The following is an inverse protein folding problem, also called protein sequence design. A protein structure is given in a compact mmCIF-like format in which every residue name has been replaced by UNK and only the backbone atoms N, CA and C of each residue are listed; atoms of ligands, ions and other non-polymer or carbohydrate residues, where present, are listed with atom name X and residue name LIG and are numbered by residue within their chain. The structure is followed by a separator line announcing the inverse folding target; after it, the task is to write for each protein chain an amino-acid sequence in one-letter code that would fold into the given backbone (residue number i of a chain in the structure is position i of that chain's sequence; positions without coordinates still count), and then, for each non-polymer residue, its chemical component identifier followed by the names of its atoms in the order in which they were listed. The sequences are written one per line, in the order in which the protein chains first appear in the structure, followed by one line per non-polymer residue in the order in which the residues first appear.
data_IF_783463331476
#
_entry.id   IF_783463331476
#
_cell.length_a   1.000
_cell.length_b   1.000
_cell.length_c   1.000
_cell.angle_alpha   90.00
_cell.angle_beta   90.00
_cell.angle_gamma   90.00
#
_symmetry.space_group_name_H-M   'P 1'
#
loop_
_entity.id
_entity.type
_entity.pdbx_description
1 polymer ?
#
# COMPACT_ATOMS: atom_id res chain seq x y z
N UNK A 1 28.11 -2.41 -27.08
CA UNK A 1 27.35 -2.38 -26.42
C UNK A 1 27.53 -1.59 -25.14
N UNK A 2 27.77 -0.79 -24.36
CA UNK A 2 28.02 -0.19 -23.61
C UNK A 2 27.32 -0.88 -22.39
N UNK A 3 28.15 -1.73 -21.49
CA UNK A 3 27.94 -2.23 -19.71
C UNK A 3 28.28 -0.97 -19.19
N UNK A 4 27.06 -0.59 -18.49
CA UNK A 4 26.88 0.43 -17.98
C UNK A 4 27.36 0.13 -16.70
N UNK A 5 28.52 0.64 -15.76
CA UNK A 5 29.78 0.61 -14.75
C UNK A 5 28.20 0.76 -13.36
N UNK A 6 27.53 0.00 -13.28
CA UNK A 6 26.58 0.58 -12.00
C UNK A 6 27.24 0.76 -10.85
N UNK A 7 27.70 1.35 -10.43
CA UNK A 7 28.85 1.33 -8.94
C UNK A 7 27.77 1.32 -7.97
N UNK A 8 27.95 0.19 -7.11
CA UNK A 8 27.15 0.12 -5.93
C UNK A 8 27.10 0.93 -4.95
N UNK A 9 25.51 1.82 -4.93
CA UNK A 9 25.40 2.91 -4.21
C UNK A 9 25.08 2.78 -2.75
N UNK A 10 26.34 3.65 -2.38
CA UNK A 10 26.70 3.61 -0.50
C UNK A 10 24.86 3.66 -0.11
N UNK A 11 24.93 2.85 0.95
CA UNK A 11 23.70 2.54 1.64
C UNK A 11 22.95 4.10 2.11
N UNK A 12 23.99 5.13 2.38
CA UNK A 12 23.73 6.19 2.35
C UNK A 12 22.71 7.19 1.84
N UNK A 13 23.01 7.06 0.26
CA UNK A 13 22.55 8.09 -1.07
C UNK A 13 20.52 7.33 -1.03
N UNK A 14 20.83 6.01 -0.71
CA UNK A 14 19.20 5.47 -0.44
C UNK A 14 18.17 5.58 0.67
N UNK A 15 18.99 6.03 1.45
CA UNK A 15 18.27 6.22 2.76
C UNK A 15 17.04 7.08 2.35
N UNK A 16 16.81 8.21 2.38
CA UNK A 16 15.96 9.05 1.63
C UNK A 16 14.64 8.32 1.24
N UNK A 17 14.65 7.63 0.30
CA UNK A 17 14.15 6.07 -0.57
C UNK A 17 13.21 5.82 0.59
N UNK A 18 14.06 4.54 1.22
CA UNK A 18 13.54 4.09 2.53
C UNK A 18 12.80 4.80 3.22
N UNK A 19 12.98 5.60 3.78
CA UNK A 19 12.16 6.58 4.70
C UNK A 19 11.09 7.07 3.96
N UNK A 20 10.96 7.37 2.78
CA UNK A 20 9.54 7.84 2.23
C UNK A 20 8.79 6.49 1.92
N UNK A 21 9.29 5.54 1.56
CA UNK A 21 8.71 3.84 1.52
C UNK A 21 8.23 3.49 3.12
N UNK A 22 8.68 4.18 4.15
CA UNK A 22 8.25 3.51 5.87
C UNK A 22 7.35 4.42 5.81
N UNK A 23 7.56 5.94 5.63
CA UNK A 23 6.40 6.72 6.12
C UNK A 23 5.07 6.29 4.96
N UNK A 24 5.28 5.87 3.59
CA UNK A 24 4.66 5.56 3.42
C UNK A 24 3.46 4.45 3.51
N UNK A 25 4.05 3.14 3.73
CA UNK A 25 3.43 1.99 4.55
C UNK A 25 2.63 2.17 5.73
N UNK A 26 3.56 3.28 7.01
CA UNK A 26 2.46 3.58 8.12
C UNK A 26 1.27 4.28 8.09
N UNK A 27 1.07 5.21 6.55
CA UNK A 27 0.11 5.62 6.24
C UNK A 27 -0.87 4.71 5.80
N UNK A 28 -0.33 3.77 4.77
CA UNK A 28 -1.10 2.74 4.54
C UNK A 28 -2.02 1.97 5.43
N UNK A 29 -1.04 1.72 6.44
CA UNK A 29 -1.42 0.82 7.46
C UNK A 29 -2.76 1.74 8.51
N UNK A 30 -2.32 2.49 8.90
CA UNK A 30 -3.39 3.61 9.44
C UNK A 30 -4.43 3.76 8.26
N UNK A 31 -4.40 3.84 7.40
CA UNK A 31 -6.07 4.03 6.50
C UNK A 31 -6.83 2.86 6.54
N UNK A 32 -6.59 1.89 6.85
CA UNK A 32 -6.65 0.11 6.93
C UNK A 32 -7.74 0.77 8.03
N UNK A 33 -6.89 1.26 9.14
CA UNK A 33 -7.48 1.38 10.51
C UNK A 33 -8.79 2.32 10.62
N UNK A 34 -8.78 3.25 9.61
CA UNK A 34 -9.98 4.45 9.49
C UNK A 34 -11.40 3.82 9.64
N UNK A 35 -11.90 2.77 8.78
CA UNK A 35 -13.03 2.17 8.28
C UNK A 35 -13.84 1.57 9.55
N UNK A 36 -12.84 1.43 10.44
CA UNK A 36 -13.39 0.39 11.90
C UNK A 36 -13.66 1.35 12.50
N UNK A 37 -12.95 2.32 12.53
CA UNK A 37 -12.82 3.86 13.73
C UNK A 37 -14.70 4.59 13.21
N UNK A 38 -14.34 4.55 11.97
CA UNK A 38 -15.83 5.10 11.49
C UNK A 38 -16.97 4.17 11.42
N UNK A 39 -16.99 2.83 11.45
CA UNK A 39 -18.06 1.96 11.14
C UNK A 39 -19.22 2.08 11.95
N UNK A 40 -18.97 2.51 13.20
CA UNK A 40 -20.04 3.14 14.21
C UNK A 40 -20.93 4.53 13.57
N UNK A 41 -20.15 5.75 13.27
CA UNK A 41 -20.74 6.44 12.40
C UNK A 41 -21.85 6.56 10.96
N UNK A 42 -20.92 5.62 10.17
CA UNK A 42 -21.65 5.08 8.92
C UNK A 42 -22.23 3.96 9.09
N UNK A 43 -22.43 3.66 9.97
CA UNK A 43 -23.99 2.70 10.38
C UNK A 43 -25.14 3.62 10.40
N UNK A 44 -24.91 4.75 11.63
CA UNK A 44 -25.66 5.59 11.58
C UNK A 44 -26.52 6.35 10.49
N UNK A 45 -25.32 6.97 9.74
CA UNK A 45 -25.44 8.15 8.71
C UNK A 45 -25.65 7.07 7.28
N UNK A 46 -25.67 6.42 6.96
CA UNK A 46 -25.41 5.43 5.65
C UNK A 46 -27.09 4.85 6.14
N UNK A 47 -27.07 4.56 7.24
CA UNK A 47 -28.41 3.34 7.77
C UNK A 47 -27.99 1.80 7.12
N UNK A 48 -26.80 1.58 7.43
CA UNK A 48 -25.61 0.39 6.91
C UNK A 48 -26.42 -0.82 7.85
N UNK A 49 -26.43 -1.91 7.39
CA UNK A 49 -26.47 -3.28 8.04
C UNK A 49 -25.25 -3.74 8.46
N UNK A 50 -25.09 -4.81 9.63
CA UNK A 50 -24.16 -5.56 9.52
C UNK A 50 -23.60 -5.93 8.98
N UNK A 51 -24.29 -6.96 8.05
CA UNK A 51 -24.10 -7.68 6.39
C UNK A 51 -23.37 -6.82 5.75
N UNK A 52 -23.67 -5.53 5.61
CA UNK A 52 -22.95 -4.46 4.89
C UNK A 52 -21.91 -3.65 5.28
N UNK A 53 -21.44 -3.70 6.59
CA UNK A 53 -20.10 -3.83 7.29
C UNK A 53 -19.18 -4.45 7.17
N UNK A 54 -19.84 -5.66 7.15
CA UNK A 54 -19.12 -6.97 6.95
C UNK A 54 -18.39 -7.06 5.65
N UNK A 55 -18.89 -6.47 5.01
CA UNK A 55 -18.82 -6.40 3.49
C UNK A 55 -17.45 -5.86 2.85
N UNK A 56 -18.08 -4.36 3.47
CA UNK A 56 -16.92 -3.45 3.35
C UNK A 56 -15.62 -3.47 4.04
N UNK A 57 -15.63 -4.23 5.35
CA UNK A 57 -14.42 -4.55 5.61
C UNK A 57 -13.53 -5.44 4.84
N UNK A 58 -14.06 -6.68 4.39
CA UNK A 58 -13.68 -7.70 3.07
C UNK A 58 -13.45 -7.18 1.95
N UNK A 59 -13.89 -6.15 1.54
CA UNK A 59 -13.86 -5.79 0.25
C UNK A 59 -12.68 -5.10 -0.27
N UNK A 60 -11.81 -4.65 0.85
CA UNK A 60 -10.22 -4.24 0.86
C UNK A 60 -9.62 -5.37 0.25
N UNK A 61 -9.56 -5.94 1.27
CA UNK A 61 -8.50 -7.62 1.12
C UNK A 61 -8.90 -8.38 -0.17
N UNK A 62 -10.58 -8.48 -1.07
CA UNK A 62 -10.32 -9.17 -2.02
C UNK A 62 -9.89 -8.66 -3.22
N UNK A 63 -9.32 -7.54 -3.11
CA UNK A 63 -8.80 -6.40 -4.50
C UNK A 63 -7.58 -6.89 -4.23
N UNK A 64 -6.87 -6.28 -3.03
CA UNK A 64 -5.57 -6.05 -2.80
C UNK A 64 -5.16 -7.57 -2.63
N UNK A 65 -5.45 -8.89 -2.34
CA UNK A 65 -4.68 -10.16 -2.31
C UNK A 65 -5.01 -10.73 -3.66
N UNK A 66 -6.43 -10.23 -4.66
CA UNK A 66 -6.01 -10.90 -6.31
C UNK A 66 -5.15 -10.08 -6.89
N UNK A 67 -4.88 -8.99 -6.45
CA UNK A 67 -4.06 -7.98 -7.44
C UNK A 67 -2.77 -8.26 -6.76
N UNK A 68 -2.21 -8.37 -5.92
CA UNK A 68 -0.38 -8.63 -5.77
C UNK A 68 0.24 -9.50 -6.65
N UNK A 69 -0.69 -11.14 -7.05
CA UNK A 69 -0.24 -11.86 -7.81
C UNK A 69 0.31 -11.16 -9.31
N UNK A 70 -1.31 -9.90 -9.39
CA UNK A 70 -0.77 -9.44 -10.83
C UNK A 70 0.19 -8.06 -10.73
N UNK A 71 0.36 -7.38 -9.54
CA UNK A 71 1.40 -5.98 -9.39
C UNK A 71 2.70 -7.05 -9.16
N UNK A 72 2.84 -8.29 -8.52
CA UNK A 72 4.37 -8.59 -8.82
C UNK A 72 4.49 -8.85 -9.95
N UNK A 73 3.86 -9.30 -10.78
CA UNK A 73 4.53 -9.93 -11.96
C UNK A 73 4.59 -8.43 -12.81
N UNK A 74 3.95 -7.29 -12.86
CA UNK A 74 4.14 -6.13 -13.36
C UNK A 74 5.28 -5.43 -13.17
N UNK A 75 5.86 -5.38 -11.69
CA UNK A 75 6.93 -4.74 -10.98
C UNK A 75 7.82 -5.54 -11.65
N UNK A 76 7.86 -6.80 -12.11
CA UNK A 76 9.28 -7.26 -12.04
C UNK A 76 9.35 -6.81 -13.94
N UNK A 77 8.29 -6.81 -14.70
CA UNK A 77 8.26 -6.09 -16.44
C UNK A 77 8.63 -4.93 -16.48
N UNK A 78 7.71 -3.82 -15.24
CA UNK A 78 7.88 -2.57 -15.80
C UNK A 78 8.90 -1.85 -14.29
N UNK A 79 9.43 -0.61 -14.94
CA UNK A 79 9.77 0.34 -13.78
C UNK A 79 9.63 0.33 -12.71
N UNK A 80 9.80 -0.12 -11.49
CA UNK A 80 9.10 0.28 -9.79
C UNK A 80 8.84 1.02 -9.89
N UNK A 81 9.67 2.23 -10.15
CA UNK A 81 9.03 3.68 -9.45
C UNK A 81 7.72 4.15 -10.31
N UNK A 82 7.45 3.80 -11.44
CA UNK A 82 6.52 4.17 -11.85
C UNK A 82 5.40 3.41 -11.61
N UNK A 83 5.67 2.08 -11.27
CA UNK A 83 4.49 1.33 -11.08
C UNK A 83 4.08 1.61 -9.01
N UNK A 84 4.73 2.00 -8.69
CA UNK A 84 4.39 2.34 -7.41
C UNK A 84 3.88 4.24 -7.23
N UNK A 85 4.25 4.96 -8.13
CA UNK A 85 3.96 6.21 -8.30
C UNK A 85 2.20 5.97 -8.80
N UNK A 86 2.02 4.80 -9.79
CA UNK A 86 0.64 5.12 -10.28
C UNK A 86 -0.24 4.26 -8.97
N UNK A 87 0.20 3.30 -8.24
CA UNK A 87 -0.36 2.77 -7.10
C UNK A 87 -0.91 3.91 -6.07
N UNK A 88 0.10 4.54 -5.71
CA UNK A 88 -0.41 5.77 -5.06
C UNK A 88 -1.37 7.15 -5.12
N UNK A 89 -0.94 7.01 -6.70
CA UNK A 89 -2.09 7.69 -7.22
C UNK A 89 -3.67 7.38 -7.07
N UNK A 90 -3.73 6.25 -6.93
CA UNK A 90 -5.22 5.46 -7.43
C UNK A 90 -5.31 5.47 -5.98
N UNK A 91 -4.54 5.32 -4.67
CA UNK A 91 -4.49 4.99 -3.44
C UNK A 91 -5.16 6.41 -2.90
N UNK A 92 -4.10 7.59 -2.80
CA UNK A 92 -4.65 8.79 -2.84
C UNK A 92 -5.92 9.27 -3.02
N UNK A 93 -6.56 9.29 -4.77
CA UNK A 93 -7.53 9.26 -5.43
C UNK A 93 -8.76 8.84 -4.36
N UNK A 94 -8.45 7.55 -4.34
CA UNK A 94 -9.50 7.20 -3.74
C UNK A 94 -9.69 7.13 -2.04
N UNK A 95 -9.09 7.13 -1.10
CA UNK A 95 -9.00 8.28 -0.02
C UNK A 95 -9.57 9.62 0.49
N UNK A 96 -9.01 10.34 -1.12
CA UNK A 96 -9.68 11.98 -1.08
C UNK A 96 -11.02 11.81 -1.36
N UNK A 97 -11.34 11.12 -1.95
CA UNK A 97 -13.08 10.95 -2.51
C UNK A 97 -13.64 9.97 -1.92
N UNK A 98 -13.03 9.43 -0.84
CA UNK A 98 -13.42 8.58 0.44
C UNK A 98 -15.15 9.58 1.26
N UNK A 99 -13.99 10.61 1.68
CA UNK A 99 -14.88 11.78 2.42
C UNK A 99 -16.26 12.41 1.48
N UNK A 100 -16.29 12.00 0.53
CA UNK A 100 -17.49 12.54 -0.50
C UNK A 100 -18.66 11.35 -0.71
N UNK A 101 -18.26 10.74 0.40
CA UNK A 101 -19.14 9.06 -0.26
C UNK A 101 -20.76 9.50 0.81
N UNK A 102 -21.65 8.91 -0.13
CA UNK A 102 -23.44 9.52 0.76
C UNK A 102 -24.17 7.93 0.51
N UNK A 103 -23.75 6.90 -0.10
CA UNK A 103 -23.89 5.84 0.01
C UNK A 103 -23.14 4.18 0.09
N UNK A 104 -23.78 3.18 0.35
CA UNK A 104 -23.10 1.78 0.62
C UNK A 104 -22.57 1.60 -1.05
N UNK A 105 -22.58 1.59 -1.96
CA UNK A 105 -22.01 1.45 -3.47
C UNK A 105 -20.85 1.78 -3.04
N UNK A 106 -20.99 3.76 -3.22
CA UNK A 106 -19.87 4.30 -3.04
C UNK A 106 -18.67 3.77 -2.58
N UNK A 107 -19.08 3.99 -1.05
CA UNK A 107 -18.65 3.65 -0.23
C UNK A 107 -17.63 1.96 -0.39
N UNK A 108 -18.20 1.01 -1.43
CA UNK A 108 -17.75 -0.16 -1.72
C UNK A 108 -16.73 0.10 -2.64
N UNK A 109 -16.97 0.90 -3.53
CA UNK A 109 -16.04 1.04 -4.56
C UNK A 109 -14.93 1.85 -4.44
N UNK A 110 -14.90 2.53 -3.29
CA UNK A 110 -13.55 3.33 -2.62
C UNK A 110 -12.99 2.37 -2.56
N UNK A 111 -13.67 0.99 -1.44
CA UNK A 111 -12.80 0.36 -0.15
C UNK A 111 -12.41 -0.78 -1.46
N UNK A 112 -12.30 -0.80 -2.80
CA UNK A 112 -11.79 -1.93 -3.85
C UNK A 112 -10.87 -1.00 -4.21
N UNK A 113 -11.04 -0.09 -4.90
CA UNK A 113 -9.90 0.59 -5.46
C UNK A 113 -8.75 1.05 -4.59
N UNK A 114 -9.06 1.61 -3.08
CA UNK A 114 -8.08 1.26 -2.00
C UNK A 114 -7.65 0.11 -1.85
N UNK A 115 -7.74 -1.19 -1.74
CA UNK A 115 -7.60 -2.00 -2.26
C UNK A 115 -6.40 -2.56 -3.69
N UNK A 116 -6.87 -1.77 -4.40
CA UNK A 116 -6.15 -1.88 -5.92
C UNK A 116 -5.10 -1.18 -6.01
N UNK A 117 -5.22 -0.12 -5.48
CA UNK A 117 -3.59 0.94 -5.15
C UNK A 117 -3.08 0.73 -4.38
N UNK A 118 -3.11 -0.21 -3.28
CA UNK A 118 -2.50 -0.64 -1.72
C UNK A 118 -1.36 -1.54 -2.09
N UNK A 119 -2.26 -2.52 -3.33
CA UNK A 119 -1.79 -3.58 -3.95
C UNK A 119 -0.05 -3.87 -4.39
N UNK A 120 0.40 -2.86 -5.38
CA UNK A 120 1.53 -2.53 -5.47
C UNK A 120 2.11 -2.16 -4.35
N UNK A 121 2.36 -2.16 -3.45
CA UNK A 121 3.25 -1.59 -2.22
C UNK A 121 4.30 -2.68 -2.08
N UNK A 122 4.00 -3.91 -1.66
CA UNK A 122 4.42 -5.13 -0.85
C UNK A 122 5.53 -5.67 -2.07
N UNK A 123 5.33 -6.09 -3.41
CA UNK A 123 5.79 -6.64 -4.69
C UNK A 123 7.14 -5.40 -4.78
N UNK A 124 6.50 -3.79 -5.13
CA UNK A 124 7.37 -3.01 -5.19
C UNK A 124 8.52 -2.62 -4.10
N UNK A 125 8.12 -3.06 -3.06
CA UNK A 125 9.34 -2.92 -1.46
C UNK A 125 10.39 -3.95 -1.87
N UNK A 126 9.52 -5.05 -1.99
CA UNK A 126 10.50 -6.44 -2.27
C UNK A 126 11.52 -5.70 -3.23
N UNK A 127 10.64 -5.34 -4.83
CA UNK A 127 12.25 -5.64 -5.82
C UNK A 127 12.63 -4.10 -5.78
N UNK A 128 12.69 -3.38 -4.77
CA UNK A 128 13.36 -2.22 -4.61
C UNK A 128 14.69 -2.66 -3.36
N UNK A 129 13.90 -3.07 -2.66
CA UNK A 129 15.11 -3.67 -1.81
C UNK A 129 15.94 -4.95 -2.62
N UNK A 130 15.72 -5.71 -2.83
CA UNK A 130 16.72 -6.65 -3.97
C UNK A 130 17.48 -5.95 -4.73
N UNK A 131 16.98 -5.16 -5.29
CA UNK A 131 18.27 -4.28 -6.20
C UNK A 131 19.29 -3.30 -5.71
N UNK A 132 18.63 -2.32 -4.51
CA UNK A 132 19.40 -1.43 -3.57
C UNK A 132 20.02 -1.62 -2.50
N UNK A 133 19.63 -3.39 -2.18
CA UNK A 133 20.27 -3.46 -0.54
C UNK A 133 20.67 -4.65 -0.95
N UNK A 134 22.65 -5.19 -0.63
CA UNK A 134 23.14 -5.98 -0.74
C UNK A 134 22.87 -7.15 -0.37
N UNK A 135 22.84 -8.60 -0.16
CA UNK A 135 22.23 -9.70 0.22
C UNK A 135 22.38 -9.94 2.10
N UNK A 136 23.68 -9.70 1.95
CA UNK A 136 24.22 -9.58 3.80
C UNK A 136 23.10 -8.44 4.76
N UNK A 137 22.52 -7.67 4.02
CA UNK A 137 21.85 -6.76 4.60
C UNK A 137 20.20 -6.80 4.59
N UNK A 138 19.93 -7.50 3.60
CA UNK A 138 18.47 -7.89 3.14
C UNK A 138 17.69 -8.21 4.73
N UNK A 139 18.12 -8.87 5.22
CA UNK A 139 17.12 -9.19 6.24
C UNK A 139 17.32 -8.26 7.25
N UNK A 140 18.20 -7.44 7.52
CA UNK A 140 18.19 -5.89 8.82
C UNK A 140 17.32 -5.68 8.05
N UNK A 141 17.31 -4.73 6.57
CA UNK A 141 16.49 -4.12 5.96
C UNK A 141 15.34 -4.17 5.96
N UNK A 142 14.80 -5.97 5.60
CA UNK A 142 13.38 -6.10 5.66
C UNK A 142 12.80 -6.87 7.33
N UNK A 143 13.71 -6.63 8.16
CA UNK A 143 13.38 -6.07 9.68
C UNK A 143 12.93 -4.86 9.89
N UNK A 144 13.26 -4.01 9.78
CA UNK A 144 13.04 -2.38 9.66
C UNK A 144 11.80 -2.18 8.47
N UNK A 145 11.33 -2.42 7.66
CA UNK A 145 9.92 -2.15 7.04
C UNK A 145 9.23 -3.08 7.43
N UNK A 146 9.59 -4.28 7.92
CA UNK A 146 8.24 -5.02 8.85
C UNK A 146 8.11 -4.30 9.91
N UNK A 147 8.91 -3.64 10.95
CA UNK A 147 8.73 -2.48 12.14
C UNK A 147 7.95 -1.50 11.66
N UNK A 148 8.25 -1.33 11.08
CA UNK A 148 7.46 -0.03 10.72
C UNK A 148 5.67 -0.36 10.08
N UNK A 149 5.64 -1.45 9.51
CA UNK A 149 4.53 -2.21 9.01
C UNK A 149 3.44 -2.53 9.99
N UNK A 150 4.44 -3.17 10.70
CA UNK A 150 3.85 -3.47 12.59
C UNK A 150 3.61 -2.24 13.30
N UNK A 151 3.73 -1.36 13.54
CA UNK A 151 3.66 -0.45 14.36
C UNK A 151 2.76 0.87 14.04
N UNK A 152 1.90 0.61 12.67
CA UNK A 152 1.14 1.36 11.88
C UNK A 152 -0.41 1.32 12.51
N UNK A 153 -0.53 -0.08 13.36
CA UNK A 153 -1.87 -0.57 14.19
C UNK A 153 -1.75 0.02 15.51
N UNK A 154 -0.37 0.60 16.19
CA UNK A 154 -0.19 0.51 17.39
C UNK A 154 -0.78 1.88 17.78
N UNK A 155 -0.64 3.17 16.53
CA UNK A 155 -1.19 4.66 16.69
C UNK A 155 -2.93 5.03 16.16
#
# INVERSE_FOLDING_TARGET
MEWTDDKPRKFGAVTPWFVLLAISLLINYIDRGNLSLAAPLLKNELHLTAWQLGILFSAFFWTYTALQFVMGWVVDRFEVNLVIAVGYLVWSLATATTGLVRGFTMLLTMRLLLGIGESVAFPSCSKILARHVPEENRAFANGILIAGLKSGPAV
#
